data_IF_941716185642
#
_entry.id   IF_941716185642
#
_cell.length_a   1.000
_cell.length_b   1.000
_cell.length_c   1.000
_cell.angle_alpha   90.00
_cell.angle_beta   90.00
_cell.angle_gamma   90.00
#
_symmetry.space_group_name_H-M   'P 1'
#
loop_
_entity.id
_entity.type
_entity.pdbx_description
1 polymer ?
#
# COMPACT_ATOMS: atom_id res chain seq x y z
N UNK A 1 -23.91 -4.48 -7.30
CA UNK A 1 -23.17 -3.38 -6.67
C UNK A 1 -24.17 -3.00 -5.24
N UNK A 2 -23.64 -2.27 -4.23
CA UNK A 2 -24.38 -1.64 -3.17
C UNK A 2 -25.31 -1.02 -3.15
N UNK A 3 -26.24 0.00 -3.67
CA UNK A 3 -26.77 0.84 -3.68
C UNK A 3 -27.76 1.45 -2.56
N UNK A 4 -26.87 2.45 -1.43
CA UNK A 4 -27.66 2.74 -0.48
C UNK A 4 -29.06 3.30 -0.70
N UNK A 5 -29.76 3.57 -1.48
CA UNK A 5 -30.92 4.49 -2.29
C UNK A 5 -32.13 2.94 -2.23
N UNK A 6 -31.52 2.16 -2.59
CA UNK A 6 -32.04 0.72 -3.01
C UNK A 6 -31.81 -0.48 -1.33
N UNK A 7 -31.14 0.17 -0.27
CA UNK A 7 -31.38 -0.56 0.58
C UNK A 7 -31.37 -0.26 1.74
N UNK A 8 -33.12 -0.06 2.58
CA UNK A 8 -33.49 0.49 3.54
C UNK A 8 -33.10 -0.57 4.76
N UNK A 9 -32.26 -0.23 5.38
CA UNK A 9 -31.71 -0.77 6.92
C UNK A 9 -31.04 -2.55 6.47
N UNK A 10 -30.55 -2.67 7.24
CA UNK A 10 -29.37 -4.01 7.32
C UNK A 10 -28.24 -3.70 6.95
N UNK A 11 -27.13 -4.94 7.41
CA UNK A 11 -25.80 -4.95 6.67
C UNK A 11 -26.08 -5.76 5.24
N UNK A 12 -25.02 -5.25 4.63
CA UNK A 12 -24.73 -5.91 3.19
C UNK A 12 -23.29 -6.73 3.57
N UNK A 13 -23.47 -8.29 2.53
CA UNK A 13 -22.39 -9.03 2.75
C UNK A 13 -21.57 -8.39 0.83
N UNK A 14 -20.40 -8.46 1.26
CA UNK A 14 -19.31 -8.34 0.55
C UNK A 14 -19.29 -10.06 -0.14
N UNK A 15 -19.50 -9.68 -1.88
CA UNK A 15 -19.54 -10.71 -2.81
C UNK A 15 -17.93 -10.96 -3.07
N UNK A 16 -17.47 -12.60 -2.69
CA UNK A 16 -16.52 -12.54 -3.03
C UNK A 16 -16.09 -13.55 -4.27
N UNK A 17 -15.55 -13.29 -5.01
CA UNK A 17 -15.16 -14.22 -6.41
C UNK A 17 -13.88 -15.72 -5.67
N UNK A 18 -15.01 -16.75 -5.33
CA UNK A 18 -13.73 -17.82 -4.84
C UNK A 18 -13.02 -18.37 -6.10
N UNK A 19 -13.52 -18.61 -7.11
CA UNK A 19 -12.99 -19.21 -8.05
C UNK A 19 -12.03 -17.94 -9.24
N UNK A 20 -11.03 -18.07 -8.83
CA UNK A 20 -10.48 -16.25 -9.80
C UNK A 20 -9.65 -17.10 -11.22
N UNK A 21 -10.17 -18.01 -11.11
CA UNK A 21 -9.20 -18.89 -12.62
C UNK A 21 -10.25 -19.11 -13.58
N UNK A 22 -11.15 -19.95 -12.79
CA UNK A 22 -12.58 -19.41 -13.57
C UNK A 22 -13.37 -18.38 -13.74
N UNK A 23 -12.52 -17.24 -13.18
CA UNK A 23 -13.41 -15.66 -13.19
C UNK A 23 -12.63 -15.32 -14.16
N UNK A 24 -13.59 -13.91 -14.72
CA UNK A 24 -13.25 -13.09 -15.81
C UNK A 24 -11.79 -12.78 -15.90
N UNK A 25 -11.15 -12.41 -17.04
CA UNK A 25 -9.87 -12.58 -17.75
C UNK A 25 -9.78 -11.24 -19.06
N UNK A 26 -9.60 -10.15 -18.61
CA UNK A 26 -9.50 -9.27 -19.93
C UNK A 26 -9.28 -10.53 -21.58
N UNK A 27 -10.16 -10.16 -22.25
CA UNK A 27 -9.80 -10.78 -23.87
C UNK A 27 -9.73 -9.78 -24.29
N UNK A 28 -9.29 -8.83 -24.08
CA UNK A 28 -8.64 -7.86 -25.14
C UNK A 28 -8.25 -6.39 -24.00
N UNK A 29 -7.87 -5.49 -24.62
CA UNK A 29 -7.32 -3.85 -23.87
C UNK A 29 -7.47 -3.18 -24.96
N UNK A 30 -8.04 -2.34 -24.53
CA UNK A 30 -8.22 -0.51 -24.89
C UNK A 30 -6.74 0.08 -24.86
N UNK A 31 -5.93 0.03 -26.69
CA UNK A 31 -4.70 1.08 -26.37
C UNK A 31 -4.94 2.16 -26.63
N UNK A 32 -4.30 3.02 -25.23
CA UNK A 32 -4.79 4.77 -25.59
C UNK A 32 -3.57 5.28 -26.79
N UNK A 33 -3.99 6.25 -27.23
CA UNK A 33 -3.03 7.19 -28.18
C UNK A 33 -1.93 7.93 -27.49
N UNK A 34 -1.94 7.78 -25.67
CA UNK A 34 -1.19 8.55 -25.66
C UNK A 34 -0.75 7.91 -24.21
N UNK A 35 0.38 8.56 -23.49
CA UNK A 35 0.94 7.97 -22.78
C UNK A 35 -0.33 7.78 -21.52
N UNK A 36 -0.44 6.73 -20.82
CA UNK A 36 -0.53 6.44 -19.22
C UNK A 36 0.31 6.17 -18.18
N UNK A 37 -0.54 5.93 -17.13
CA UNK A 37 0.21 6.16 -15.45
C UNK A 37 0.88 4.18 -15.59
N UNK A 38 0.01 3.53 -16.14
CA UNK A 38 0.74 1.99 -16.54
C UNK A 38 0.54 2.11 -17.76
N UNK A 39 1.78 2.25 -18.54
CA UNK A 39 1.61 1.54 -20.20
C UNK A 39 1.99 0.61 -20.79
N UNK A 40 1.43 -0.60 -19.80
CA UNK A 40 1.78 -1.60 -20.26
C UNK A 40 0.32 -2.72 -20.34
N UNK A 41 1.03 -3.80 -20.60
CA UNK A 41 -0.44 -5.38 -20.14
C UNK A 41 -0.30 -5.22 -18.76
N UNK A 42 -1.50 -5.47 -18.38
CA UNK A 42 -2.05 -5.87 -16.72
C UNK A 42 -2.35 -7.21 -16.24
N UNK A 43 -1.79 -8.41 -15.83
CA UNK A 43 -2.60 -9.44 -15.72
C UNK A 43 -2.84 -9.63 -14.42
N UNK A 44 -3.81 -9.83 -13.66
CA UNK A 44 -4.22 -10.26 -12.05
C UNK A 44 -3.80 -11.37 -11.70
N UNK A 45 -2.94 -11.74 -10.87
CA UNK A 45 -2.09 -13.08 -10.56
C UNK A 45 -3.11 -13.83 -9.81
N UNK A 46 -3.85 -12.62 -8.57
CA UNK A 46 -4.17 -13.51 -7.13
C UNK A 46 -4.85 -12.03 -6.79
N UNK A 47 -5.97 -12.22 -5.76
CA UNK A 47 -6.98 -11.43 -4.93
C UNK A 47 -6.27 -11.77 -3.31
N UNK A 48 -6.50 -10.79 -2.34
CA UNK A 48 -6.31 -11.40 -0.80
C UNK A 48 -4.77 -10.87 -0.66
N UNK A 49 -4.60 -11.25 0.52
CA UNK A 49 -3.27 -10.73 1.32
C UNK A 49 -3.42 -11.37 2.76
N UNK A 50 -2.35 -12.52 2.84
CA UNK A 50 -2.47 -13.35 4.07
C UNK A 50 -1.87 -12.75 5.46
N UNK A 51 -0.65 -11.41 4.88
CA UNK A 51 -0.17 -10.35 5.79
C UNK A 51 -1.03 -9.96 6.76
N UNK A 52 -0.51 -9.90 8.05
CA UNK A 52 -1.78 -9.23 9.10
C UNK A 52 -1.75 -7.84 9.37
N UNK A 53 -0.93 -6.99 8.76
CA UNK A 53 -0.46 -5.70 8.45
C UNK A 53 -1.88 -5.19 9.27
N UNK A 54 -1.78 -3.91 10.44
CA UNK A 54 -2.77 -3.69 10.99
C UNK A 54 -3.42 -2.31 10.68
N UNK A 55 -2.99 -1.80 9.55
CA UNK A 55 -3.14 -0.60 9.04
C UNK A 55 -3.83 -0.94 7.90
N UNK A 56 -3.23 -1.86 6.93
CA UNK A 56 -3.56 -2.20 5.76
C UNK A 56 -5.24 -2.60 5.53
N UNK A 57 -6.02 -1.47 5.48
CA UNK A 57 -7.22 -1.90 4.71
C UNK A 57 -7.46 -2.87 4.19
N UNK A 58 -7.01 -2.70 2.31
CA UNK A 58 -6.70 -3.59 1.16
C UNK A 58 -6.47 -4.77 2.07
N UNK A 59 -6.11 -5.38 2.72
CA UNK A 59 -5.30 -6.65 3.11
C UNK A 59 -6.41 -7.38 4.40
N UNK A 60 -7.24 -6.60 4.82
CA UNK A 60 -8.44 -7.11 5.42
C UNK A 60 -9.44 -7.30 4.73
N UNK A 61 -9.80 -6.22 3.94
CA UNK A 61 -11.39 -6.40 3.42
C UNK A 61 -11.22 -7.51 1.79
N UNK A 62 -10.00 -7.35 1.47
CA UNK A 62 -10.10 -8.54 0.21
C UNK A 62 -9.58 -10.24 0.91
N UNK A 63 -9.56 -10.47 2.36
CA UNK A 63 -9.36 -12.05 2.09
C UNK A 63 -10.48 -12.53 1.91
N UNK A 64 -10.57 -13.84 2.33
CA UNK A 64 -9.14 -14.92 1.65
C UNK A 64 -8.45 -14.80 0.72
N UNK A 65 -7.58 -15.41 0.44
CA UNK A 65 -6.39 -15.06 -0.84
C UNK A 65 -6.98 -15.97 -1.72
N UNK A 66 -6.89 -15.90 -2.96
CA UNK A 66 -7.35 -16.94 -4.18
C UNK A 66 -6.02 -15.92 -5.23
N UNK A 67 -5.59 -17.39 -6.09
CA UNK A 67 -4.70 -17.13 -6.97
C UNK A 67 -5.43 -17.41 -8.27
N UNK A 68 -4.46 -17.30 -9.29
CA UNK A 68 -5.08 -17.95 -10.88
C UNK A 68 -3.79 -18.97 -10.84
N UNK A 69 -4.09 -19.96 -11.68
CA UNK A 69 -3.36 -21.02 -12.21
C UNK A 69 -1.91 -20.62 -13.25
N UNK A 70 -0.72 -20.70 -12.84
CA UNK A 70 0.34 -20.02 -14.03
C UNK A 70 -0.15 -20.27 -15.25
N UNK A 71 -0.21 -21.43 -16.00
CA UNK A 71 -1.11 -21.48 -17.01
C UNK A 71 -1.91 -20.83 -17.63
N UNK A 72 -3.22 -20.11 -16.81
CA UNK A 72 -4.22 -19.25 -16.82
C UNK A 72 -3.53 -18.25 -17.34
N UNK A 73 -2.70 -17.20 -16.45
CA UNK A 73 -2.00 -16.25 -15.82
C UNK A 73 -1.11 -16.39 -17.73
N UNK A 74 0.10 -17.19 -17.54
CA UNK A 74 0.26 -16.84 -19.02
C UNK A 74 -0.19 -17.30 -20.38
N UNK A 75 -1.31 -17.11 -20.42
CA UNK A 75 -2.18 -17.34 -21.77
C UNK A 75 -2.89 -15.99 -21.53
N UNK A 76 -3.55 -15.47 -20.40
CA UNK A 76 -3.69 -14.56 -20.46
C UNK A 76 -3.14 -13.15 -21.13
N UNK A 77 -1.51 -13.62 -20.40
CA UNK A 77 -0.59 -12.41 -20.74
C UNK A 77 -0.09 -12.62 -22.33
N UNK A 78 0.29 -13.54 -22.78
CA UNK A 78 0.29 -13.30 -24.11
C UNK A 78 -0.77 -13.28 -25.02
N UNK A 79 -2.29 -13.46 -25.05
CA UNK A 79 -3.27 -13.28 -25.58
C UNK A 79 -3.42 -11.95 -25.74
N UNK A 80 -3.08 -10.54 -24.66
CA UNK A 80 -3.16 -9.09 -24.63
C UNK A 80 -1.96 -8.37 -25.04
N UNK A 81 -0.43 -9.74 -24.63
CA UNK A 81 0.58 -9.00 -25.60
C UNK A 81 0.14 -8.64 -27.19
N UNK A 82 -0.05 -9.86 -27.61
CA UNK A 82 -0.47 -10.28 -28.98
C UNK A 82 -1.53 -9.36 -29.31
N UNK A 83 -2.59 -9.09 -28.98
CA UNK A 83 -3.46 -7.81 -29.57
C UNK A 83 -3.18 -6.90 -29.31
N UNK A 84 -2.99 -6.26 -28.21
CA UNK A 84 -2.27 -4.56 -27.73
C UNK A 84 -1.00 -4.28 -28.69
N UNK A 85 -0.42 -5.20 -29.22
CA UNK A 85 1.28 -4.77 -29.52
C UNK A 85 2.42 -4.22 -28.34
N UNK A 86 1.94 -4.03 -27.15
CA UNK A 86 2.62 -3.96 -26.03
C UNK A 86 3.73 -4.95 -26.05
N UNK A 87 4.88 -4.42 -25.85
CA UNK A 87 6.09 -5.61 -25.52
C UNK A 87 5.89 -5.96 -23.85
N UNK A 88 5.84 -4.98 -22.84
CA UNK A 88 5.67 -5.24 -21.82
C UNK A 88 4.71 -6.19 -20.76
N UNK A 89 4.77 -7.00 -19.89
CA UNK A 89 3.62 -7.23 -19.31
C UNK A 89 3.73 -7.08 -17.48
N UNK A 90 2.72 -6.69 -16.84
CA UNK A 90 3.16 -6.17 -15.32
C UNK A 90 2.01 -7.14 -14.66
N UNK A 91 2.87 -8.03 -13.89
CA UNK A 91 1.73 -8.66 -12.90
C UNK A 91 1.53 -8.28 -11.76
N UNK A 92 -0.15 -8.18 -11.48
CA UNK A 92 -1.17 -7.45 -10.39
C UNK A 92 -1.22 -7.79 -10.10
N UNK A 93 -1.36 -7.47 -8.31
CA UNK A 93 -1.97 -8.12 -7.17
C UNK A 93 -1.34 -6.97 -5.86
N UNK A 94 -2.05 -7.35 -4.42
CA UNK A 94 -1.44 -6.24 -3.18
C UNK A 94 0.07 -7.04 -3.43
N UNK A 95 0.39 -7.71 -3.47
CA UNK A 95 1.30 -8.37 -3.11
C UNK A 95 2.70 -9.60 -3.88
N UNK A 96 2.35 -9.12 -5.09
CA UNK A 96 2.57 -10.03 -6.38
C UNK A 96 4.08 -10.98 -6.35
N UNK A 97 4.96 -10.70 -5.45
CA UNK A 97 5.72 -11.52 -4.97
C UNK A 97 5.47 -12.49 -4.18
N UNK A 98 4.21 -12.73 -3.74
CA UNK A 98 3.54 -13.85 -2.38
C UNK A 98 2.63 -14.66 -3.37
N UNK A 99 2.33 -14.67 -5.08
CA UNK A 99 1.92 -15.49 -6.18
C UNK A 99 2.72 -16.54 -5.66
N UNK A 100 2.27 -17.85 -5.29
CA UNK A 100 3.01 -19.45 -5.44
C UNK A 100 2.99 -19.43 -6.65
N UNK A 101 2.14 -19.32 -7.54
CA UNK A 101 2.71 -19.70 -9.40
C UNK A 101 3.80 -18.78 -10.02
N UNK A 102 4.43 -17.72 -9.30
CA UNK A 102 5.51 -16.79 -9.75
C UNK A 102 6.63 -17.29 -10.74
N UNK A 103 7.10 -18.28 -10.34
CA UNK A 103 8.37 -18.91 -10.83
C UNK A 103 8.08 -19.72 -12.27
N UNK A 104 6.76 -20.28 -12.17
CA UNK A 104 6.17 -21.16 -13.05
C UNK A 104 5.29 -20.44 -13.98
N UNK A 105 5.62 -19.14 -13.87
CA UNK A 105 4.63 -18.12 -14.43
C UNK A 105 6.16 -17.19 -15.60
N UNK A 106 6.70 -17.25 -14.54
CA UNK A 106 8.07 -17.03 -15.32
C UNK A 106 8.86 -17.75 -16.43
N UNK A 107 9.10 -19.36 -16.07
CA UNK A 107 9.29 -20.20 -17.04
C UNK A 107 8.17 -20.23 -18.03
N UNK A 108 7.10 -21.03 -18.27
CA UNK A 108 6.15 -20.86 -19.32
C UNK A 108 6.32 -19.14 -20.12
N UNK A 109 6.18 -18.02 -19.33
CA UNK A 109 6.36 -16.83 -20.33
C UNK A 109 8.19 -17.03 -21.42
N UNK A 110 9.21 -17.37 -20.76
CA UNK A 110 10.54 -17.44 -20.86
C UNK A 110 10.73 -17.44 -22.75
N UNK A 111 9.95 -18.49 -23.26
CA UNK A 111 10.01 -18.87 -24.49
C UNK A 111 9.61 -17.56 -25.54
N UNK A 112 8.39 -16.89 -24.98
CA UNK A 112 7.69 -15.56 -25.42
C UNK A 112 8.60 -14.15 -25.21
N UNK A 113 9.26 -14.20 -23.69
CA UNK A 113 10.32 -12.95 -23.36
C UNK A 113 11.33 -12.76 -24.48
N UNK A 114 11.97 -14.45 -24.67
CA UNK A 114 13.06 -14.41 -25.43
C UNK A 114 12.80 -13.98 -26.91
N UNK A 115 11.96 -14.58 -27.45
CA UNK A 115 11.91 -14.71 -29.06
C UNK A 115 11.17 -13.79 -29.59
N UNK A 116 10.38 -12.99 -28.56
CA UNK A 116 9.33 -11.57 -29.22
C UNK A 116 9.89 -10.05 -28.70
N UNK A 117 11.19 -10.33 -27.84
CA UNK A 117 11.38 -9.08 -27.02
C UNK A 117 10.54 -9.19 -26.22
N UNK A 118 9.27 -9.51 -25.57
CA UNK A 118 8.61 -9.00 -24.79
C UNK A 118 9.56 -9.02 -23.32
N UNK A 119 9.09 -8.01 -22.05
CA UNK A 119 9.42 -8.11 -21.02
C UNK A 119 8.71 -8.05 -19.69
N UNK A 120 9.08 -8.62 -18.69
CA UNK A 120 7.66 -8.96 -17.28
C UNK A 120 8.06 -7.92 -16.45
N UNK A 121 7.56 -7.28 -15.81
CA UNK A 121 7.74 -6.73 -14.68
C UNK A 121 7.09 -6.82 -13.57
N UNK A 122 7.83 -6.48 -12.60
CA UNK A 122 7.34 -7.07 -11.47
C UNK A 122 6.87 -5.67 -10.94
N UNK A 123 5.77 -5.29 -9.83
CA UNK A 123 5.58 -3.97 -9.27
C UNK A 123 5.76 -4.53 -7.61
N UNK A 124 6.31 -3.18 -7.15
CA UNK A 124 7.13 -3.12 -5.71
C UNK A 124 7.19 -4.19 -4.95
N UNK A 125 8.35 -4.47 -4.51
CA UNK A 125 9.30 -5.92 -3.94
C UNK A 125 8.31 -5.60 -2.86
N UNK A 126 8.65 -7.10 -1.68
CA UNK A 126 8.62 -7.26 -0.78
C UNK A 126 10.19 -7.37 0.22
N UNK A 127 10.20 -6.99 1.04
CA UNK A 127 11.95 -6.71 1.72
C UNK A 127 12.44 -8.44 2.27
N UNK A 128 12.56 -9.18 0.89
CA UNK A 128 13.12 -10.35 1.60
C UNK A 128 14.15 -10.67 0.01
N UNK A 129 14.88 -11.88 0.28
CA UNK A 129 15.98 -12.16 -0.91
C UNK A 129 15.51 -12.79 -1.96
N UNK A 130 14.34 -13.72 -1.71
CA UNK A 130 13.40 -14.23 -2.93
C UNK A 130 13.44 -13.20 -3.95
N UNK A 131 12.45 -11.65 -3.46
CA UNK A 131 12.32 -10.54 -4.20
C UNK A 131 12.99 -10.01 -4.78
N UNK A 132 14.42 -10.24 -4.26
CA UNK A 132 15.53 -9.63 -4.79
C UNK A 132 16.16 -10.55 -5.90
N UNK A 133 15.84 -12.34 -5.79
CA UNK A 133 16.69 -13.46 -7.13
C UNK A 133 15.41 -13.01 -8.17
N UNK A 134 13.99 -12.91 -7.74
CA UNK A 134 13.19 -13.06 -8.63
C UNK A 134 13.53 -11.88 -10.19
N UNK A 135 13.60 -10.37 -8.98
CA UNK A 135 14.22 -9.41 -9.96
C UNK A 135 15.37 -9.60 -10.76
N UNK A 136 15.96 -10.31 -10.21
CA UNK A 136 17.39 -10.49 -11.08
C UNK A 136 17.60 -11.15 -12.13
N UNK A 137 16.54 -11.98 -12.04
CA UNK A 137 16.28 -13.07 -13.39
C UNK A 137 15.46 -12.60 -14.47
N UNK A 138 14.61 -11.58 -13.94
CA UNK A 138 13.93 -10.99 -14.62
C UNK A 138 14.37 -9.47 -15.95
N UNK A 139 15.35 -9.18 -15.36
CA UNK A 139 16.56 -8.00 -15.90
C UNK A 139 17.11 -8.67 -16.64
N UNK A 140 16.90 -8.08 -18.13
CA UNK A 140 17.69 -8.62 -19.60
C UNK A 140 18.05 -6.96 -19.78
N UNK A 141 17.39 -6.05 -19.91
CA UNK A 141 17.82 -4.62 -20.20
C UNK A 141 17.66 -3.64 -18.88
N UNK A 142 18.25 -3.14 -18.30
CA UNK A 142 18.53 -1.68 -17.64
C UNK A 142 18.22 -2.35 -16.04
N UNK A 143 19.42 -1.42 -15.92
CA UNK A 143 18.92 -1.65 -13.66
C UNK A 143 17.92 -0.63 -13.61
N UNK A 144 16.86 -0.85 -13.23
CA UNK A 144 15.82 -0.19 -12.62
C UNK A 144 15.84 0.36 -11.15
N UNK A 145 15.30 1.28 -10.43
CA UNK A 145 15.31 1.40 -8.74
C UNK A 145 14.66 0.48 -8.47
N UNK A 146 14.92 -0.29 -7.37
CA UNK A 146 14.19 -1.30 -6.36
C UNK A 146 13.13 -0.33 -5.79
N UNK A 147 12.02 -0.62 -5.31
CA UNK A 147 11.24 -0.19 -4.05
C UNK A 147 11.34 -0.95 -2.79
N UNK A 148 11.11 -0.23 -1.88
CA UNK A 148 10.73 -1.42 -0.78
C UNK A 148 10.05 -0.65 0.01
N UNK A 149 9.01 -1.57 1.10
CA UNK A 149 8.01 -0.88 1.97
C UNK A 149 8.50 -1.75 3.60
N UNK A 150 9.74 -0.60 4.04
CA UNK A 150 9.56 -0.84 5.48
C UNK A 150 8.52 -0.79 6.26
N UNK A 151 8.02 0.57 5.69
CA UNK A 151 6.58 1.29 6.73
C UNK A 151 6.87 1.86 8.02
N UNK A 152 7.84 1.62 9.00
CA UNK A 152 8.38 1.64 10.00
C UNK A 152 10.11 1.94 10.68
N UNK A 153 10.43 2.91 11.14
CA UNK A 153 11.99 3.45 11.76
C UNK A 153 12.13 2.09 12.22
N UNK A 154 11.61 2.00 13.38
CA UNK A 154 12.13 0.67 14.38
C UNK A 154 12.13 -0.36 14.26
N UNK A 155 11.73 -1.47 14.99
CA UNK A 155 12.08 -2.73 15.01
C UNK A 155 10.12 -2.97 15.82
N UNK A 156 10.13 -2.11 16.95
CA UNK A 156 9.27 -2.14 17.49
C UNK A 156 7.77 -1.30 16.99
N UNK A 157 8.20 -0.76 16.42
CA UNK A 157 6.80 -0.11 15.69
C UNK A 157 6.60 -0.68 14.40
N UNK A 158 7.31 -1.71 13.59
CA UNK A 158 6.97 -2.19 12.36
C UNK A 158 6.30 -3.71 13.42
N UNK A 159 6.47 -3.83 14.73
CA UNK A 159 5.92 -5.04 15.43
C UNK A 159 4.80 -4.73 15.73
N UNK A 160 4.23 -3.29 16.33
CA UNK A 160 2.67 -2.68 16.60
C UNK A 160 1.90 -2.65 15.16
N UNK A 161 2.14 -2.51 13.97
CA UNK A 161 2.01 -2.29 12.80
C UNK A 161 1.21 -3.79 12.53
N UNK A 162 2.75 -4.75 13.01
CA UNK A 162 2.32 -5.89 12.14
C UNK A 162 3.12 -6.80 10.87
N UNK A 163 4.29 -5.40 10.74
CA UNK A 163 4.69 -5.76 9.63
C UNK A 163 5.50 -7.05 8.96
N UNK A 164 6.05 -7.70 10.50
CA UNK A 164 6.88 -9.04 10.02
C UNK A 164 8.19 -8.64 9.80
N UNK A 165 8.81 -8.19 9.32
CA UNK A 165 10.31 -7.49 8.68
C UNK A 165 11.39 -7.01 10.63
N UNK A 166 12.43 -8.44 9.84
CA UNK A 166 13.41 -8.03 11.01
C UNK A 166 14.24 -6.57 10.74
N UNK A 167 15.34 -6.22 11.67
CA UNK A 167 16.32 -5.18 11.16
C UNK A 167 17.13 -6.09 10.45
N UNK A 168 17.67 -7.78 10.77
CA UNK A 168 18.22 -8.77 9.93
C UNK A 168 18.00 -8.88 8.40
N UNK A 169 16.03 -9.18 8.42
CA UNK A 169 16.34 -9.08 7.04
C UNK A 169 16.14 -8.15 6.33
N UNK A 170 15.89 -7.02 6.75
CA UNK A 170 16.04 -5.81 5.91
C UNK A 170 17.49 -5.56 5.58
N UNK A 171 18.80 -5.69 6.40
CA UNK A 171 20.01 -5.87 6.05
C UNK A 171 20.40 -6.69 5.13
N UNK A 172 20.18 -8.34 5.26
CA UNK A 172 20.45 -8.98 4.60
C UNK A 172 19.87 -9.02 2.61
N UNK A 173 19.05 -8.12 2.92
CA UNK A 173 17.68 -7.85 1.92
C UNK A 173 18.45 -6.40 1.05
N UNK A 174 19.34 -5.63 1.73
CA UNK A 174 20.17 -4.65 1.20
C UNK A 174 21.33 -4.82 0.79
N UNK A 175 22.00 -5.72 1.34
CA UNK A 175 23.86 -6.61 0.79
C UNK A 175 23.19 -7.32 -0.27
N UNK A 176 21.65 -7.92 -0.33
CA UNK A 176 21.43 -8.75 -1.66
C UNK A 176 21.16 -7.78 -2.97
N UNK A 177 20.71 -6.63 -2.66
CA UNK A 177 20.03 -6.00 -3.68
C UNK A 177 21.71 -4.75 -4.19
N UNK A 178 22.52 -4.82 -3.25
CA UNK A 178 23.81 -4.12 -3.66
C UNK A 178 24.83 -5.02 -4.20
N UNK A 179 24.65 -6.55 -3.98
CA UNK A 179 25.80 -7.37 -4.68
C UNK A 179 25.26 -7.66 -6.16
N UNK A 180 24.26 -7.62 -6.14
CA UNK A 180 23.65 -7.81 -7.37
C UNK A 180 24.10 -6.61 -8.18
N UNK A 181 23.96 -5.72 -7.60
CA UNK A 181 24.20 -4.19 -8.25
C UNK A 181 23.58 -3.17 -8.69
N UNK A 182 22.09 -3.60 -8.23
CA UNK A 182 21.64 -2.15 -7.93
C UNK A 182 22.22 -1.02 -7.12
N UNK A 183 21.37 -0.20 -8.10
CA UNK A 183 22.22 1.62 -7.22
C UNK A 183 21.27 2.18 -6.58
N UNK A 184 19.72 2.34 -7.13
CA UNK A 184 18.67 2.83 -7.27
C UNK A 184 18.01 2.15 -6.08
N UNK A 185 17.87 2.85 -4.66
CA UNK A 185 16.64 2.05 -3.61
C UNK A 185 15.93 2.95 -3.26
N UNK A 186 14.58 2.61 -3.43
CA UNK A 186 13.48 3.78 -2.69
C UNK A 186 12.63 3.16 -1.25
N UNK A 187 12.37 3.59 -0.46
CA UNK A 187 12.18 3.01 1.11
C UNK A 187 10.71 3.68 1.34
N UNK A 188 9.64 3.33 1.59
CA UNK A 188 8.22 4.02 1.84
C UNK A 188 7.99 3.50 3.65
N UNK A 189 7.66 4.98 3.91
CA UNK A 189 7.67 4.66 5.10
C UNK A 189 6.19 5.51 5.29
N UNK A 190 5.48 5.13 6.90
CA UNK A 190 4.55 6.04 7.23
C UNK A 190 4.96 6.54 8.36
N UNK A 191 4.40 7.91 8.53
CA UNK A 191 4.47 8.93 9.86
C UNK A 191 3.20 8.80 10.91
N UNK A 192 2.76 8.76 12.00
CA UNK A 192 1.24 9.38 12.75
C UNK A 192 1.25 8.02 12.91
N UNK A 193 1.69 7.04 12.75
CA UNK A 193 1.22 5.56 13.27
C UNK A 193 0.87 5.62 14.91
N UNK A 194 -0.03 4.41 15.47
CA UNK A 194 -0.37 4.90 16.69
C UNK A 194 1.35 3.90 17.53
N UNK A 195 1.18 5.00 18.77
CA UNK A 195 2.51 4.53 19.88
C UNK A 195 3.68 5.05 19.27
N UNK A 196 3.34 5.83 18.38
CA UNK A 196 4.84 6.26 17.58
C UNK A 196 5.41 7.00 18.58
N UNK A 197 6.53 7.27 18.45
CA UNK A 197 7.91 8.34 18.96
C UNK A 197 8.81 9.00 18.05
N UNK A 198 9.13 9.92 18.45
CA UNK A 198 10.24 10.61 18.11
C UNK A 198 11.66 10.05 17.35
N UNK A 199 12.03 9.04 18.48
CA UNK A 199 12.55 7.69 17.69
C UNK A 199 12.41 7.29 16.58
N UNK A 200 11.44 6.76 16.48
CA UNK A 200 10.62 5.69 15.35
C UNK A 200 10.82 6.39 14.17
N UNK A 201 10.30 8.16 14.30
CA UNK A 201 10.90 8.55 12.92
C UNK A 201 12.50 9.23 12.53
N UNK A 202 13.31 9.54 13.85
CA UNK A 202 14.72 9.47 13.44
C UNK A 202 15.06 8.35 13.09
N UNK A 203 14.30 7.17 12.96
CA UNK A 203 15.06 5.82 12.71
C UNK A 203 14.93 5.77 11.21
N UNK A 204 13.57 6.07 10.78
CA UNK A 204 13.20 6.22 8.97
C UNK A 204 14.45 6.73 8.15
N UNK A 205 15.06 7.38 8.56
CA UNK A 205 16.86 8.24 8.55
C UNK A 205 17.92 7.13 8.69
N UNK A 206 17.91 6.54 9.76
CA UNK A 206 18.59 5.71 10.40
C UNK A 206 18.98 4.63 9.29
N UNK A 207 17.65 3.66 8.92
CA UNK A 207 17.60 3.09 8.07
C UNK A 207 17.89 2.68 6.43
N UNK A 208 18.19 4.67 6.41
CA UNK A 208 17.97 5.00 5.06
C UNK A 208 19.52 4.89 4.59
N UNK A 209 20.60 5.85 5.62
CA UNK A 209 21.53 5.27 5.72
C UNK A 209 22.52 4.05 5.83
N UNK A 210 21.69 3.17 7.11
CA UNK A 210 22.19 1.82 6.54
C UNK A 210 22.53 1.20 5.10
N UNK A 211 21.60 1.54 4.52
CA UNK A 211 21.37 0.85 3.03
C UNK A 211 21.90 1.46 2.33
N UNK A 212 22.52 3.07 2.91
CA UNK A 212 23.36 3.61 1.74
C UNK A 212 24.56 3.41 2.37
N UNK A 213 25.32 2.80 3.31
CA UNK A 213 26.32 2.20 3.57
C UNK A 213 26.80 1.23 3.76
N UNK A 214 25.85 -0.03 3.89
CA UNK A 214 25.85 -1.42 3.10
C UNK A 214 26.06 -0.94 1.40
N UNK A 215 25.75 -0.71 0.84
CA UNK A 215 26.01 -0.80 -0.61
C UNK A 215 27.37 0.00 -0.93
N UNK A 216 27.71 1.39 -0.23
CA UNK A 216 29.03 2.07 -0.35
C UNK A 216 30.50 0.81 0.11
N UNK A 217 30.23 0.32 1.05
CA UNK A 217 31.25 -1.05 1.29
C UNK A 217 31.15 -2.23 0.25
N UNK A 218 30.05 -2.47 -0.34
CA UNK A 218 30.42 -3.65 -1.41
C UNK A 218 30.64 -2.44 -3.04
N UNK A 219 31.26 -1.34 -3.22
CA UNK A 219 31.68 0.03 -4.03
C UNK A 219 30.83 0.01 -4.76
N UNK A 220 29.70 0.61 -4.29
CA UNK A 220 28.79 0.70 -5.12
C UNK A 220 28.29 2.44 -4.92
N UNK A 221 27.53 2.87 -5.86
CA UNK A 221 27.53 4.17 -5.42
C UNK A 221 25.98 4.80 -5.11
N UNK A 222 25.37 4.06 -3.86
CA UNK A 222 23.62 3.94 -3.41
C UNK A 222 23.07 5.44 -3.71
N UNK A 223 21.87 5.89 -4.68
CA UNK A 223 21.08 6.70 -4.46
C UNK A 223 20.03 5.99 -4.12
N UNK A 224 19.47 6.67 -2.54
CA UNK A 224 18.53 6.36 -1.66
C UNK A 224 17.63 7.23 -1.61
N UNK A 225 16.66 6.92 -2.64
CA UNK A 225 14.99 7.87 -2.00
C UNK A 225 14.33 7.29 -1.32
N UNK A 226 13.93 8.31 -0.23
CA UNK A 226 12.62 7.96 0.95
C UNK A 226 10.88 8.55 0.81
N UNK A 227 10.18 8.31 0.59
CA UNK A 227 8.50 8.49 0.71
C UNK A 227 8.07 8.40 1.67
N UNK A 228 7.36 9.40 2.38
CA UNK A 228 6.56 9.18 3.98
C UNK A 228 5.56 9.77 3.62
N UNK A 229 4.26 8.56 3.74
CA UNK A 229 2.69 9.11 3.60
C UNK A 229 2.33 9.32 5.35
N UNK A 230 1.30 10.54 5.42
CA UNK A 230 0.58 10.84 6.64
C UNK A 230 0.18 9.12 7.00
N UNK A 231 -0.11 8.55 8.25
CA UNK A 231 -0.73 7.39 8.32
C UNK A 231 -2.58 8.12 8.15
N UNK A 232 -3.36 6.96 8.10
CA UNK A 232 -4.82 7.47 7.97
C UNK A 232 -5.84 6.18 8.65
N UNK A 233 -6.20 6.44 9.66
CA UNK A 233 -7.17 5.44 10.42
C UNK A 233 -8.07 5.17 9.30
N UNK A 234 -8.12 3.48 8.98
CA UNK A 234 -9.04 3.37 7.91
C UNK A 234 -10.12 2.29 8.37
N UNK A 235 -11.12 2.49 8.01
CA UNK A 235 -12.67 1.41 8.34
C UNK A 235 -12.36 -0.32 7.77
N UNK A 236 -12.52 -0.98 9.01
CA UNK A 236 -12.06 -2.47 9.06
C UNK A 236 -10.93 -2.51 9.42
N UNK A 237 -10.43 -1.83 9.79
CA UNK A 237 -9.10 -2.42 10.21
C UNK A 237 -8.21 -1.84 12.09
N UNK A 238 -7.61 -2.62 12.51
CA UNK A 238 -7.59 -3.06 13.78
C UNK A 238 -7.04 -1.28 14.35
N UNK A 239 -6.49 -0.34 13.82
CA UNK A 239 -6.59 1.18 14.01
C UNK A 239 -7.67 1.77 13.69
N UNK A 240 -9.09 1.46 13.32
CA UNK A 240 -9.84 2.36 12.76
C UNK A 240 -10.63 2.72 14.46
N UNK A 241 -9.99 2.63 15.56
CA UNK A 241 -10.13 3.19 16.82
C UNK A 241 -9.01 4.27 16.96
N UNK A 242 -7.80 4.23 16.56
CA UNK A 242 -7.01 5.40 16.68
C UNK A 242 -7.74 7.10 16.17
N UNK A 243 -6.93 7.63 17.37
CA UNK A 243 -7.52 9.29 16.30
C UNK A 243 -6.25 9.01 15.30
N UNK A 244 -6.15 10.14 14.52
CA UNK A 244 -5.37 10.34 13.53
C UNK A 244 -4.34 11.36 13.84
N UNK A 245 -3.08 11.18 13.66
CA UNK A 245 -1.96 12.60 13.81
C UNK A 245 -2.48 13.55 13.45
N UNK A 246 -2.46 15.09 14.50
CA UNK A 246 -3.07 16.21 13.57
C UNK A 246 -1.85 16.68 12.81
N UNK A 247 -2.72 17.87 11.73
CA UNK A 247 -1.73 18.09 10.95
C UNK A 247 -0.30 19.14 11.37
N UNK A 248 -0.65 19.42 12.49
CA UNK A 248 0.68 20.14 12.70
C UNK A 248 1.66 19.15 13.67
N UNK A 249 0.75 18.11 14.16
CA UNK A 249 1.89 16.80 14.51
C UNK A 249 2.66 16.36 13.39
N UNK A 250 2.26 16.09 12.02
CA UNK A 250 2.18 15.51 10.88
C UNK A 250 3.57 16.37 9.72
N UNK A 251 3.37 17.69 10.57
CA UNK A 251 4.16 18.97 9.76
C UNK A 251 5.41 19.01 10.53
N UNK A 252 5.22 18.71 11.91
CA UNK A 252 6.42 19.28 12.93
C UNK A 252 7.31 17.29 12.25
N UNK A 253 6.94 16.56 12.55
CA UNK A 253 7.75 15.06 11.70
C UNK A 253 8.22 14.98 10.47
N UNK A 254 7.51 15.54 9.37
CA UNK A 254 8.17 15.71 8.13
C UNK A 254 9.22 16.83 8.26
N UNK A 255 9.12 17.98 8.88
CA UNK A 255 10.12 18.47 8.89
C UNK A 255 11.32 18.58 9.54
N UNK A 256 10.89 17.55 10.76
CA UNK A 256 11.97 17.22 10.87
C UNK A 256 12.81 15.77 10.20
N UNK A 257 12.35 15.37 9.34
CA UNK A 257 12.66 14.31 8.35
C UNK A 257 13.13 15.10 7.36
N UNK A 258 12.79 16.35 6.96
CA UNK A 258 13.39 17.02 5.72
C UNK A 258 14.62 17.73 6.27
N UNK A 259 15.15 17.57 7.12
CA UNK A 259 16.36 18.46 8.02
C UNK A 259 17.45 17.27 7.86
N UNK A 260 17.07 16.19 8.34
CA UNK A 260 17.78 15.05 8.77
C UNK A 260 17.97 14.75 6.82
N UNK A 261 17.15 14.51 6.21
CA UNK A 261 17.44 14.08 4.80
C UNK A 261 18.25 15.25 4.35
N UNK A 262 18.27 16.41 4.33
CA UNK A 262 18.77 17.51 3.15
C UNK A 262 20.88 17.36 4.23
N UNK A 263 20.61 17.15 5.40
CA UNK A 263 21.99 17.06 6.17
C UNK A 263 22.72 15.83 5.96
N UNK A 264 21.64 14.50 5.26
CA UNK A 264 22.60 13.41 4.94
C UNK A 264 22.57 13.25 3.29
N UNK A 265 21.99 14.21 2.44
CA UNK A 265 22.29 14.05 1.01
C UNK A 265 20.95 13.16 0.42
N UNK A 266 20.35 12.57 1.23
CA UNK A 266 18.60 11.75 0.91
C UNK A 266 17.88 12.47 0.26
N UNK A 267 16.98 11.75 -0.78
CA UNK A 267 15.81 12.42 -1.53
C UNK A 267 14.92 11.79 -0.73
N UNK A 268 14.04 13.00 0.00
CA UNK A 268 12.71 12.64 0.70
C UNK A 268 11.87 13.24 -0.09
N UNK A 269 10.63 12.36 -0.01
CA UNK A 269 9.34 13.24 -0.58
C UNK A 269 8.07 12.51 0.47
N UNK A 270 7.32 13.90 1.28
CA UNK A 270 6.57 13.29 2.25
C UNK A 270 5.02 13.92 2.38
N UNK A 271 3.73 13.59 2.29
CA UNK A 271 2.83 13.38 1.68
C UNK A 271 2.41 15.21 2.24
N UNK A 272 1.38 15.78 2.06
CA UNK A 272 0.94 17.10 2.34
C UNK A 272 0.29 16.54 3.86
N UNK A 273 0.32 17.32 5.14
CA UNK A 273 -0.44 16.96 5.94
C UNK A 273 -2.21 17.46 6.24
N UNK A 274 -2.43 18.49 5.26
CA UNK A 274 -3.26 19.12 5.04
C UNK A 274 -4.54 17.73 4.25
N UNK A 275 -3.70 17.38 3.39
CA UNK A 275 -4.04 16.49 2.42
C UNK A 275 -4.50 14.90 3.12
N UNK A 276 -3.66 14.76 3.64
CA UNK A 276 -3.94 13.78 4.47
C UNK A 276 -5.01 13.82 5.49
N UNK A 277 -5.21 14.90 6.59
CA UNK A 277 -6.25 15.18 7.33
C UNK A 277 -7.59 14.95 6.33
N UNK A 278 -7.55 15.38 5.60
CA UNK A 278 -8.88 15.63 4.46
C UNK A 278 -8.99 14.17 4.08
N UNK A 279 -8.04 13.29 3.83
CA UNK A 279 -8.46 11.84 3.79
C UNK A 279 -8.92 11.03 4.81
N UNK A 280 -8.28 11.47 5.76
CA UNK A 280 -8.92 10.75 7.33
C UNK A 280 -10.19 11.03 7.26
N UNK A 281 -11.13 12.40 7.44
CA UNK A 281 -12.61 12.43 7.52
C UNK A 281 -13.06 11.46 5.99
N UNK A 282 -12.47 11.67 4.87
CA UNK A 282 -13.22 11.11 3.73
C UNK A 282 -13.50 9.29 4.19
N UNK A 283 -12.31 9.00 4.72
CA UNK A 283 -12.23 7.71 5.08
C UNK A 283 -13.24 7.49 6.21
N UNK A 284 -13.52 8.33 6.64
CA UNK A 284 -14.30 8.00 8.03
C UNK A 284 -15.64 8.55 8.01
N UNK A 285 -16.25 8.78 6.99
CA UNK A 285 -16.88 9.60 6.61
C UNK A 285 -18.74 9.02 7.01
N UNK A 286 -19.80 9.76 7.63
CA UNK A 286 -20.52 9.44 7.68
C UNK A 286 -21.68 10.03 6.49
N UNK A 287 -22.97 9.90 6.57
CA UNK A 287 -23.73 10.39 5.15
C UNK A 287 -23.59 11.75 5.16
N UNK A 288 -23.22 12.65 6.37
CA UNK A 288 -23.37 13.79 6.20
C UNK A 288 -21.90 14.74 5.51
N UNK A 289 -21.02 13.81 5.07
CA UNK A 289 -19.58 13.74 4.21
C UNK A 289 -20.58 14.10 3.61
N UNK A 290 -21.46 13.48 2.14
CA UNK A 290 -21.56 13.31 0.99
C UNK A 290 -22.11 14.60 0.57
N UNK A 291 -22.95 15.80 1.53
CA UNK A 291 -23.22 17.23 1.50
C UNK A 291 -21.96 17.88 1.17
N UNK A 292 -21.08 17.77 1.96
CA UNK A 292 -19.77 18.47 2.32
C UNK A 292 -18.42 18.48 0.72
N UNK A 293 -18.62 16.91 0.44
CA UNK A 293 -18.01 16.47 -0.97
C UNK A 293 -19.09 17.22 -1.77
N UNK A 294 -19.91 17.20 -2.07
CA UNK A 294 -20.96 17.87 -3.39
C UNK A 294 -20.65 19.74 -3.11
N UNK A 295 -21.26 20.22 -2.08
CA UNK A 295 -20.37 21.82 -1.34
C UNK A 295 -18.88 22.06 -2.11
N UNK A 296 -17.70 21.23 -2.16
CA UNK A 296 -16.77 21.44 -2.13
C UNK A 296 -16.18 21.46 -3.65
N UNK A 297 -17.19 19.97 -4.19
CA UNK A 297 -16.73 20.35 -5.64
C UNK A 297 -17.56 21.33 -6.56
N UNK A 298 -18.70 21.84 -6.10
CA UNK A 298 -19.21 23.04 -6.57
C UNK A 298 -18.51 24.47 -6.47
N UNK A 299 -17.52 24.44 -5.48
CA UNK A 299 -17.09 25.47 -5.18
C UNK A 299 -15.62 25.49 -5.58
N UNK A 300 -15.49 24.63 -6.67
CA UNK A 300 -14.44 24.34 -7.48
C UNK A 300 -12.99 23.07 -6.96
N UNK A 301 -13.23 22.67 -6.06
CA UNK A 301 -12.30 21.41 -5.81
C UNK A 301 -12.14 20.42 -6.73
N UNK A 302 -11.16 20.25 -7.51
CA UNK A 302 -10.74 19.64 -8.60
C UNK A 302 -9.27 19.31 -8.58
N UNK A 303 -9.16 18.24 -9.05
CA UNK A 303 -7.83 17.09 -8.94
C UNK A 303 -7.01 17.59 -7.18
N UNK A 304 -7.95 17.37 -6.56
CA UNK A 304 -7.36 17.96 -5.01
C UNK A 304 -6.61 16.42 -4.52
N UNK A 305 -5.55 15.46 -5.20
CA UNK A 305 -5.08 14.48 -5.02
C UNK A 305 -3.70 14.89 -5.54
N UNK A 306 -3.41 15.75 -6.22
CA UNK A 306 -2.17 16.80 -6.50
C UNK A 306 -1.86 18.15 -5.67
N UNK A 307 -0.74 17.85 -5.00
CA UNK A 307 -0.73 19.08 -4.47
C UNK A 307 -0.18 20.86 -4.99
N UNK A 308 -0.32 20.51 -6.09
CA UNK A 308 -0.47 21.94 -7.11
C UNK A 308 -1.70 22.65 -7.31
N UNK A 309 -3.23 21.42 -7.19
CA UNK A 309 -4.64 21.88 -7.15
C UNK A 309 -5.14 21.84 -5.95
N UNK A 310 -4.44 20.70 -4.91
CA UNK A 310 -4.88 20.90 -3.56
C UNK A 310 -5.67 22.43 -2.71
N UNK A 311 -6.52 22.85 -1.85
CA UNK A 311 -7.19 23.63 -1.48
C UNK A 311 -7.77 23.39 -0.58
N UNK A 312 -7.20 23.75 0.71
CA UNK A 312 -8.23 23.20 2.14
C UNK A 312 -8.60 24.03 2.51
N UNK A 313 -8.90 25.49 1.59
CA UNK A 313 -9.71 26.74 2.29
C UNK A 313 -11.03 26.31 1.91
N UNK A 314 -11.04 25.62 0.69
CA UNK A 314 -12.06 24.95 -0.14
C UNK A 314 -13.10 24.43 0.44
N UNK A 315 -12.09 23.01 1.02
CA UNK A 315 -12.72 21.90 1.62
C UNK A 315 -13.28 22.58 3.31
N UNK A 316 -12.94 23.47 4.33
CA UNK A 316 -12.88 23.89 5.59
C UNK A 316 -14.45 24.92 5.44
N UNK A 317 -14.64 25.50 4.22
CA UNK A 317 -15.86 26.51 3.81
C UNK A 317 -16.84 25.53 3.73
N UNK A 318 -16.47 24.07 3.14
CA UNK A 318 -17.50 23.39 2.98
C UNK A 318 -17.79 22.95 3.94
N UNK A 319 -16.88 22.75 4.81
CA UNK A 319 -17.39 21.87 6.31
C UNK A 319 -18.27 22.76 6.55
N UNK A 320 -17.98 24.23 6.76
CA UNK A 320 -18.52 24.79 7.78
C UNK A 320 -19.69 25.17 7.15
N UNK A 321 -20.13 25.12 5.90
CA UNK A 321 -21.35 25.36 5.18
C UNK A 321 -22.27 24.41 5.39
N UNK A 322 -22.20 23.70 5.51
CA UNK A 322 -23.01 22.15 5.93
C UNK A 322 -22.62 21.59 7.37
N UNK A 323 -22.32 22.70 8.33
CA UNK A 323 -22.52 22.05 9.97
C UNK A 323 -21.82 20.99 9.91
N UNK A 324 -20.55 20.94 9.65
CA UNK A 324 -19.84 19.46 9.80
C UNK A 324 -18.39 19.85 10.23
N UNK A 325 -18.14 19.71 11.47
CA UNK A 325 -17.13 19.67 12.12
C UNK A 325 -15.74 18.58 11.79
N UNK A 326 -15.10 18.63 10.62
CA UNK A 326 -14.12 17.41 10.05
C UNK A 326 -13.42 16.88 11.34
N UNK A 327 -13.17 17.81 12.63
CA UNK A 327 -12.34 16.89 13.29
C UNK A 327 -13.08 15.86 14.48
N UNK A 328 -14.20 15.73 14.28
CA UNK A 328 -15.29 14.76 14.68
C UNK A 328 -14.78 13.02 14.23
N UNK A 329 -14.23 13.52 13.17
CA UNK A 329 -13.73 12.27 11.97
C UNK A 329 -12.08 11.70 12.88
N UNK A 330 -11.55 12.59 12.87
CA UNK A 330 -10.20 12.89 13.01
C UNK A 330 -9.33 12.42 14.16
N UNK A 331 -9.91 13.38 15.26
CA UNK A 331 -8.84 13.96 16.58
C UNK A 331 -9.41 13.15 17.43
N UNK A 332 -10.34 12.20 17.74
CA UNK A 332 -10.20 11.27 19.25
C UNK A 332 -10.35 9.73 18.77
N UNK A 333 -10.03 9.23 19.63
CA UNK A 333 -9.57 8.10 19.97
C UNK A 333 -11.14 7.38 20.25
N UNK A 334 -11.73 5.90 19.36
CA UNK A 334 -13.03 5.79 19.45
C UNK A 334 -12.80 4.81 20.50
N UNK A 335 -14.20 4.63 20.93
CA UNK A 335 -14.34 3.40 21.97
C UNK A 335 -14.87 1.64 21.83
N UNK A 336 -14.57 1.30 22.09
CA UNK A 336 -14.81 0.02 21.85
C UNK A 336 -16.10 -0.72 21.43
N UNK A 337 -17.20 0.06 22.18
CA UNK A 337 -18.87 -0.42 21.97
C UNK A 337 -19.11 1.16 20.40
N UNK A 338 -18.02 1.89 19.77
CA UNK A 338 -18.60 2.48 19.48
C UNK A 338 -19.36 2.05 18.13
N UNK A 339 -20.32 2.89 17.64
CA UNK A 339 -20.80 2.20 16.32
C UNK A 339 -20.28 3.21 15.24
N UNK A 340 -19.89 2.19 14.11
CA UNK A 340 -19.13 3.19 12.80
C UNK A 340 -20.21 3.27 11.95
N UNK A 341 -20.27 3.87 10.88
CA UNK A 341 -21.13 3.92 9.62
C UNK A 341 -20.97 3.00 8.39
N UNK A 342 -19.80 2.92 9.00
CA UNK A 342 -18.93 1.80 7.46
C UNK A 342 -19.50 0.18 8.13
N UNK A 343 -20.19 -0.05 9.47
CA UNK A 343 -20.20 -1.12 9.74
C UNK A 343 -21.77 -1.72 8.88
N UNK A 344 -22.37 -1.23 8.19
CA UNK A 344 -23.12 -1.73 7.31
C UNK A 344 -22.83 -2.50 6.61
N UNK A 345 -21.30 -2.77 6.06
CA UNK A 345 -21.18 -3.51 5.26
C UNK A 345 -20.01 -4.41 5.96
N UNK A 346 -20.53 -5.78 5.64
CA UNK A 346 -20.03 -7.24 6.18
C UNK A 346 -18.71 -7.45 5.15
N UNK A 347 -17.63 -7.15 5.50
CA UNK A 347 -16.52 -7.31 4.70
C UNK A 347 -15.76 -9.07 4.86
N UNK A 348 -16.17 -9.75 5.86
CA UNK A 348 -16.36 -10.78 6.66
C UNK A 348 -14.78 -11.17 7.53
N UNK A 349 -15.19 -9.90 8.27
CA UNK A 349 -13.98 -10.01 9.48
C UNK A 349 -15.04 -9.40 11.14
N UNK A 350 -14.70 -10.27 11.98
CA UNK A 350 -15.29 -9.67 13.03
C UNK A 350 -14.59 -8.64 13.94
N UNK A 351 -15.74 -7.60 14.49
CA UNK A 351 -15.23 -6.44 15.11
C UNK A 351 -14.39 -6.98 16.65
N UNK A 352 -14.30 -7.99 16.86
CA UNK A 352 -13.78 -8.67 17.94
C UNK A 352 -12.23 -9.07 17.69
N UNK A 353 -12.24 -9.65 16.71
CA UNK A 353 -11.55 -9.95 15.97
C UNK A 353 -10.38 -8.75 15.94
N UNK A 354 -10.90 -7.38 15.12
CA UNK A 354 -10.10 -6.47 15.12
C UNK A 354 -9.58 -5.38 16.39
N UNK A 355 -10.65 -5.91 16.88
CA UNK A 355 -10.22 -5.32 18.43
C UNK A 355 -8.96 -5.83 19.42
N UNK A 356 -9.12 -7.20 19.21
CA UNK A 356 -8.15 -8.00 19.61
C UNK A 356 -6.83 -7.56 18.72
N UNK A 357 -6.65 -7.40 17.48
CA UNK A 357 -5.52 -7.04 16.73
C UNK A 357 -5.18 -5.26 17.49
N UNK A 358 -5.66 -4.95 17.68
CA UNK A 358 -5.68 -4.00 18.21
C UNK A 358 -4.81 -3.42 19.16
N UNK A 359 -5.78 -4.46 20.43
CA UNK A 359 -5.32 -4.71 22.05
C UNK A 359 -3.73 -4.83 21.85
N UNK A 360 -3.15 -6.40 21.04
CA UNK A 360 -1.79 -6.85 20.80
C UNK A 360 -0.70 -5.63 20.08
N UNK A 361 -1.57 -4.63 19.10
CA UNK A 361 -0.53 -3.42 18.63
C UNK A 361 -0.12 -2.65 19.90
N UNK A 362 -1.12 -2.60 20.94
CA UNK A 362 -0.92 -1.73 21.92
C UNK A 362 0.47 -2.59 22.68
N UNK A 363 0.08 -4.10 22.93
CA UNK A 363 1.53 -4.53 23.66
C UNK A 363 2.57 -4.97 22.60
N UNK A 364 2.81 -4.67 20.85
CA UNK A 364 3.68 -5.08 20.63
C UNK A 364 3.78 -6.41 19.84
N UNK A 365 3.20 -6.90 20.17
CA UNK A 365 2.49 -8.65 19.82
C UNK A 365 2.55 -8.57 18.61
N UNK A 366 2.98 -9.88 17.61
CA UNK A 366 3.27 -10.38 16.61
C UNK A 366 2.25 -11.25 16.31
N UNK A 367 1.05 -10.82 15.13
CA UNK A 367 0.70 -12.05 14.73
C UNK A 367 1.41 -12.53 13.23
N UNK A 368 1.00 -14.05 13.89
CA UNK A 368 1.42 -15.06 12.59
C UNK A 368 0.73 -15.01 11.56
N UNK A 369 1.40 -15.23 10.22
CA UNK A 369 0.89 -15.28 9.00
C UNK A 369 -0.06 -16.58 8.79
N UNK A 370 -1.31 -16.35 8.37
CA UNK A 370 -2.72 -17.38 8.10
C UNK A 370 -1.98 -17.66 6.97
N UNK A 371 -1.08 -18.60 6.22
CA UNK A 371 -0.84 -18.59 5.30
C UNK A 371 -0.08 -20.40 6.48
N UNK A 372 0.57 -20.29 7.15
CA UNK A 372 0.87 -21.66 7.90
C UNK A 372 -0.21 -22.75 8.77
N UNK A 373 -1.68 -21.76 8.49
CA UNK A 373 -2.91 -22.88 8.40
C UNK A 373 -3.78 -23.00 10.29
N UNK A 374 -3.34 -21.77 10.94
CA UNK A 374 -3.98 -21.55 12.18
C UNK A 374 -4.93 -20.73 11.79
N UNK A 375 -5.50 -20.12 10.69
CA UNK A 375 -6.65 -19.05 10.59
C UNK A 375 -7.72 -19.33 10.38
N UNK A 376 -8.74 -19.30 11.28
CA UNK A 376 -10.00 -19.76 10.63
C UNK A 376 -10.70 -18.28 9.61
N UNK A 377 -11.48 -18.99 8.57
CA UNK A 377 -11.99 -18.27 7.43
C UNK A 377 -13.24 -17.59 8.20
#
# INVERSE_FOLDING_TARGET
FYVPAFHEGGSVRRRVLMDLDGGFAPSGMIVPSSEIIHDRVGVEVFRGCTRGCRFCQAGVVSRPVRERSPERVAGIARDLLVMSGYDEVGLVSLASCDYSGIERVVDLLGPDLSAKNFRLSLPSLRMDAFSVELADRLEELGRGGLTFAPEAGTQRLRDVINKGISQKEMEDTFREVFSRGWERVKLYFMMGLPTETMDDIEAIMEISLLARDIGRRLGKRPKIGVSVAGFVPKPHTPFQWEAQATVEDLAMKGGTLKRMAKKAGIGLNYHEPAQTFLEGVLARGDRRIAAVIERAWRDGARFDGWTECFDMGRWMNAFDSEGVDPKEYTCRTRGAEEAFPWEVVDVGVSRSFLWSERERALSGDLTPDCRGGSCNL
#
